data_IF_389481879972
#
_entry.id   IF_389481879972
#
_cell.length_a   1.000
_cell.length_b   1.000
_cell.length_c   1.000
_cell.angle_alpha   90.00
_cell.angle_beta   90.00
_cell.angle_gamma   90.00
#
_symmetry.space_group_name_H-M   'P 1'
#
loop_
_entity.id
_entity.type
_entity.pdbx_description
1 polymer ?
#
# COMPACT_ATOMS: atom_id res chain seq x y z
N UNK A 1 18.06 14.48 -15.69
CA UNK A 1 19.54 14.39 -14.33
C UNK A 1 20.61 15.59 -14.16
N UNK A 2 21.50 15.37 -13.13
CA UNK A 2 22.22 16.40 -13.05
C UNK A 2 23.64 16.82 -13.92
N UNK A 3 24.53 17.29 -13.35
CA UNK A 3 25.76 17.56 -14.01
C UNK A 3 26.83 16.40 -14.56
N UNK A 4 26.63 15.73 -13.26
CA UNK A 4 27.62 14.08 -13.23
C UNK A 4 27.01 13.50 -13.96
N UNK A 5 25.95 12.80 -14.50
CA UNK A 5 24.95 12.02 -14.46
C UNK A 5 25.30 11.35 -16.29
N UNK A 6 26.02 11.98 -17.08
CA UNK A 6 26.41 11.36 -18.27
C UNK A 6 27.84 10.19 -17.72
N UNK A 7 29.03 11.45 -16.96
CA UNK A 7 30.26 10.65 -16.49
C UNK A 7 29.76 9.54 -15.46
N UNK A 8 28.88 9.37 -14.89
CA UNK A 8 28.57 8.56 -13.67
C UNK A 8 27.83 7.37 -14.35
N UNK A 9 27.06 7.43 -15.13
CA UNK A 9 26.62 6.44 -16.33
C UNK A 9 27.50 5.26 -17.09
N UNK A 10 28.27 6.13 -17.12
CA UNK A 10 29.58 5.99 -18.71
C UNK A 10 30.67 4.89 -17.59
N UNK A 11 30.95 5.24 -16.20
CA UNK A 11 31.56 4.59 -15.33
C UNK A 11 30.90 3.69 -15.12
N UNK A 12 29.55 3.65 -14.45
CA UNK A 12 29.04 2.12 -14.24
C UNK A 12 28.97 1.03 -15.29
N UNK A 13 28.86 1.67 -16.59
CA UNK A 13 28.34 1.19 -17.39
C UNK A 13 29.68 0.08 -17.88
N UNK A 14 31.65 0.84 -17.63
CA UNK A 14 32.13 0.53 -17.70
C UNK A 14 33.12 -0.45 -16.86
N UNK A 15 32.06 0.01 -15.74
CA UNK A 15 32.59 -0.65 -14.41
C UNK A 15 33.88 -0.29 -13.81
N UNK A 16 33.95 1.54 -14.53
CA UNK A 16 35.10 2.28 -13.53
C UNK A 16 34.73 3.27 -12.61
N UNK A 17 33.30 2.99 -12.18
CA UNK A 17 32.96 3.62 -11.04
C UNK A 17 33.53 2.97 -9.56
N UNK A 18 33.97 3.76 -9.43
CA UNK A 18 34.79 3.02 -7.62
C UNK A 18 33.98 3.97 -6.44
N UNK A 19 33.98 3.44 -4.69
CA UNK A 19 33.71 3.46 -3.79
C UNK A 19 34.87 5.55 -3.81
N UNK A 20 33.93 6.28 -3.63
CA UNK A 20 34.59 7.66 -3.36
C UNK A 20 34.46 8.81 -4.32
N UNK A 21 34.23 8.28 -5.84
CA UNK A 21 33.69 9.02 -6.59
C UNK A 21 32.57 10.34 -6.27
N UNK A 22 33.24 11.46 -6.24
CA UNK A 22 32.14 12.63 -6.44
C UNK A 22 31.21 13.38 -6.79
N UNK A 23 31.07 12.62 -7.97
CA UNK A 23 30.09 12.62 -9.15
C UNK A 23 28.52 11.78 -8.28
N UNK A 24 28.73 10.45 -7.95
CA UNK A 24 28.07 9.60 -7.82
C UNK A 24 26.87 9.85 -7.03
N UNK A 25 27.38 11.03 -5.28
CA UNK A 25 26.17 10.76 -4.44
C UNK A 25 25.14 12.07 -5.23
N UNK A 26 25.58 12.95 -6.44
CA UNK A 26 24.87 13.85 -6.91
C UNK A 26 23.54 13.22 -7.43
N UNK A 27 24.23 11.80 -8.32
CA UNK A 27 23.18 10.91 -9.34
C UNK A 27 22.12 10.59 -8.02
N UNK A 28 22.68 10.26 -7.39
CA UNK A 28 21.78 9.36 -5.83
C UNK A 28 20.90 10.52 -5.71
N UNK A 29 21.37 11.69 -5.00
CA UNK A 29 20.08 12.38 -4.27
C UNK A 29 19.19 12.72 -6.13
N UNK A 30 19.82 13.04 -7.14
CA UNK A 30 18.94 13.31 -8.27
C UNK A 30 17.20 12.20 -8.56
N UNK A 31 17.88 10.80 -8.36
CA UNK A 31 17.20 9.50 -8.46
C UNK A 31 16.54 9.74 -7.17
N UNK A 32 16.77 10.11 -5.55
CA UNK A 32 15.42 9.97 -4.91
C UNK A 32 14.55 10.93 -5.18
N UNK A 33 15.33 12.11 -5.75
CA UNK A 33 14.06 13.74 -5.86
C UNK A 33 12.85 13.16 -7.35
N UNK A 34 13.77 12.59 -8.28
CA UNK A 34 12.92 11.79 -8.77
C UNK A 34 12.22 10.82 -8.66
N UNK A 35 12.19 9.88 -7.88
CA UNK A 35 11.00 8.89 -7.44
C UNK A 35 9.85 9.97 -6.54
N UNK A 36 10.17 11.34 -5.53
CA UNK A 36 9.51 12.28 -5.11
C UNK A 36 8.45 12.49 -6.36
N UNK A 37 9.22 13.46 -6.63
CA UNK A 37 8.75 13.81 -8.18
C UNK A 37 7.47 13.22 -9.03
N UNK A 38 7.73 11.97 -9.37
CA UNK A 38 6.89 10.65 -9.63
C UNK A 38 6.24 10.46 -8.51
N UNK A 39 6.09 10.10 -7.69
CA UNK A 39 5.00 9.66 -6.67
C UNK A 39 4.26 10.93 -6.59
N UNK A 40 4.61 12.49 -6.20
CA UNK A 40 3.47 13.20 -6.34
C UNK A 40 2.86 13.48 -7.89
N UNK A 41 3.23 12.87 -8.63
CA UNK A 41 2.51 13.29 -9.78
C UNK A 41 1.59 12.23 -9.90
N UNK A 42 1.88 10.85 -9.59
CA UNK A 42 0.99 9.68 -9.61
C UNK A 42 -0.03 10.28 -9.04
N UNK A 43 0.49 10.51 -7.65
CA UNK A 43 -0.54 10.66 -6.54
C UNK A 43 -1.99 11.88 -7.12
N UNK A 44 -1.26 12.98 -7.62
CA UNK A 44 -2.59 13.50 -8.17
C UNK A 44 -3.41 13.51 -9.91
N UNK A 45 -2.78 12.16 -10.68
CA UNK A 45 -3.38 10.94 -11.29
C UNK A 45 -4.75 10.02 -10.41
N UNK A 46 -4.15 9.59 -9.52
CA UNK A 46 -4.66 8.41 -8.29
C UNK A 46 -6.10 9.23 -8.23
N UNK A 47 -6.00 10.92 -7.40
CA UNK A 47 -6.62 11.22 -6.41
C UNK A 47 -6.06 10.61 -5.03
N UNK A 48 -4.85 9.67 -4.76
CA UNK A 48 -4.85 8.91 -3.63
C UNK A 48 -3.20 9.57 -2.91
N UNK A 49 -3.24 8.74 -2.03
CA UNK A 49 -1.44 9.20 -1.19
C UNK A 49 -0.74 8.55 -1.86
N UNK A 50 0.44 9.07 -2.21
CA UNK A 50 1.18 8.14 -3.08
C UNK A 50 2.63 8.95 -2.67
N UNK A 51 3.60 8.08 -1.84
CA UNK A 51 4.67 8.42 -0.75
C UNK A 51 6.53 7.56 -1.40
N UNK A 52 7.51 7.98 -1.47
CA UNK A 52 8.48 7.18 -1.59
C UNK A 52 8.98 6.14 -0.60
N UNK A 53 8.75 5.12 -0.46
CA UNK A 53 9.25 4.05 0.39
C UNK A 53 10.25 4.04 0.95
N UNK A 54 10.51 4.81 1.83
CA UNK A 54 11.88 4.72 2.90
C UNK A 54 11.73 4.21 3.88
N UNK A 55 12.87 3.45 4.15
CA UNK A 55 13.03 2.80 5.77
C UNK A 55 12.44 3.61 7.09
N UNK A 56 12.81 4.00 7.98
CA UNK A 56 12.64 4.41 9.18
C UNK A 56 13.87 5.04 9.45
N UNK A 57 14.94 4.17 9.09
CA UNK A 57 16.29 4.45 9.34
C UNK A 57 16.69 5.92 8.19
N UNK A 58 16.22 5.10 7.17
CA UNK A 58 16.96 6.59 5.70
C UNK A 58 16.26 7.59 5.75
N UNK A 59 14.96 7.91 6.60
CA UNK A 59 14.08 8.63 6.81
C UNK A 59 14.80 9.23 7.72
N UNK A 60 15.32 9.07 8.85
CA UNK A 60 15.77 9.76 10.09
C UNK A 60 17.23 10.15 9.28
N UNK A 61 17.83 9.34 8.65
CA UNK A 61 18.80 9.77 7.91
C UNK A 61 19.58 9.19 6.15
N UNK A 62 19.27 10.62 5.88
CA UNK A 62 19.84 10.80 4.61
C UNK A 62 20.49 10.64 3.79
N UNK A 63 21.76 10.61 4.84
CA UNK A 63 23.06 10.40 4.18
C UNK A 63 23.25 8.66 4.04
N UNK A 64 22.68 7.81 5.25
CA UNK A 64 22.48 6.42 4.90
C UNK A 64 21.74 5.80 3.76
N UNK A 65 20.89 6.83 3.10
CA UNK A 65 20.14 6.99 2.43
C UNK A 65 20.92 6.58 0.64
N UNK A 66 21.48 8.02 0.63
CA UNK A 66 22.65 8.32 -0.37
C UNK A 66 23.59 7.17 -0.41
N UNK A 67 24.40 7.27 0.75
CA UNK A 67 25.50 5.67 0.70
C UNK A 67 25.03 4.54 0.17
N UNK A 68 23.82 4.04 0.19
CA UNK A 68 23.21 2.53 -0.07
C UNK A 68 22.91 2.92 -1.67
N UNK A 69 22.45 3.95 -2.24
CA UNK A 69 22.54 3.93 -3.37
C UNK A 69 23.97 4.11 -4.50
N UNK A 70 24.80 4.87 -3.85
CA UNK A 70 26.04 4.66 -3.98
C UNK A 70 26.60 3.51 -4.22
N UNK A 71 26.68 2.46 -3.41
CA UNK A 71 26.90 1.28 -3.14
C UNK A 71 26.33 0.55 -4.06
N UNK A 72 24.87 0.54 -4.03
CA UNK A 72 24.67 -0.50 -5.27
C UNK A 72 24.71 0.14 -6.45
N UNK A 73 24.77 1.17 -6.90
CA UNK A 73 25.28 1.99 -8.27
C UNK A 73 26.70 1.20 -8.32
N UNK A 74 28.30 1.55 -7.56
CA UNK A 74 29.18 0.99 -7.45
C UNK A 74 28.93 -0.72 -7.93
N UNK A 75 28.81 -1.45 -7.22
CA UNK A 75 28.78 -2.83 -6.75
C UNK A 75 27.95 -3.42 -7.96
N UNK A 76 26.30 -3.58 -7.83
CA UNK A 76 25.58 -4.02 -8.83
C UNK A 76 25.60 -3.28 -10.30
N UNK A 77 25.52 -2.16 -10.18
CA UNK A 77 25.19 -0.69 -11.42
C UNK A 77 23.98 -0.51 -11.35
N UNK A 78 23.15 -0.77 -10.62
CA UNK A 78 21.86 -0.49 -10.26
C UNK A 78 21.60 0.80 -9.14
N UNK A 79 20.27 1.41 -9.29
CA UNK A 79 19.56 3.17 -8.80
C UNK A 79 18.74 2.39 -8.07
N UNK A 80 17.65 1.85 -7.16
CA UNK A 80 16.94 0.87 -6.55
C UNK A 80 15.90 2.03 -5.86
N UNK A 81 14.96 2.25 -5.90
CA UNK A 81 13.81 3.10 -4.89
C UNK A 81 12.61 1.95 -4.91
N UNK A 82 12.03 2.52 -4.09
CA UNK A 82 10.20 2.15 -3.97
C UNK A 82 9.12 3.15 -3.79
N UNK A 83 7.94 3.30 -3.83
CA UNK A 83 6.52 3.88 -3.89
C UNK A 83 5.41 2.92 -3.56
N UNK A 84 5.12 3.64 -2.84
CA UNK A 84 4.11 3.46 -1.47
C UNK A 84 2.91 4.22 -2.14
N UNK A 85 1.55 3.42 -2.48
CA UNK A 85 0.10 3.41 -3.07
C UNK A 85 -0.47 3.04 -2.25
N UNK A 86 -1.59 4.69 -1.69
CA UNK A 86 -2.31 3.57 -0.87
C UNK A 86 -3.68 2.74 -1.67
N UNK A 87 -3.88 1.70 -0.76
CA UNK A 87 -4.80 0.65 -1.36
C UNK A 87 -4.05 -0.12 -2.06
N UNK A 88 -3.14 -0.11 -2.57
CA UNK A 88 -2.07 -1.49 -3.21
C UNK A 88 -1.83 -2.18 -2.74
N UNK A 89 -1.81 -3.58 -3.56
CA UNK A 89 -1.50 -4.81 -3.18
C UNK A 89 -0.01 -4.58 -2.33
N UNK A 90 0.76 -3.98 -2.68
CA UNK A 90 2.56 -3.80 -1.66
C UNK A 90 3.31 -2.31 -3.03
N UNK A 91 4.30 -2.21 -2.21
CA UNK A 91 5.08 -1.35 -3.00
C UNK A 91 5.46 -1.44 -3.74
N UNK A 92 5.28 -0.46 -5.23
CA UNK A 92 5.53 -0.71 -6.75
C UNK A 92 7.34 -0.18 -6.56
N UNK A 93 7.80 -1.22 -6.49
CA UNK A 93 9.55 -0.99 -6.48
C UNK A 93 9.90 -0.96 -7.81
N UNK A 94 11.10 -0.14 -7.99
CA UNK A 94 11.59 0.99 -9.09
C UNK A 94 13.03 0.17 -9.38
N UNK A 95 13.54 -0.55 -10.14
CA UNK A 95 15.30 -0.65 -10.19
C UNK A 95 15.67 -0.67 -11.52
N UNK A 96 16.35 0.53 -11.50
CA UNK A 96 17.07 1.07 -12.94
C UNK A 96 18.18 -0.23 -12.58
N UNK A 97 18.65 -0.44 -13.94
CA UNK A 97 20.08 -0.83 -14.25
C UNK A 97 20.96 -0.58 -15.32
N UNK A 98 21.68 0.39 -14.84
CA UNK A 98 22.74 1.20 -15.59
C UNK A 98 23.49 0.71 -16.50
N UNK A 99 24.18 -0.56 -16.16
CA UNK A 99 24.62 -1.45 -16.76
C UNK A 99 23.98 -1.94 -18.21
N UNK A 100 22.72 -2.65 -18.00
CA UNK A 100 21.74 -3.26 -19.04
C UNK A 100 20.94 -1.79 -19.65
N UNK A 101 20.56 -0.99 -19.35
CA UNK A 101 20.41 -0.07 -20.00
C UNK A 101 18.61 -0.21 -19.63
N UNK A 102 18.25 -0.69 -18.96
CA UNK A 102 16.82 -1.11 -18.06
C UNK A 102 16.07 -0.68 -16.98
N UNK A 103 14.95 -0.29 -17.27
CA UNK A 103 14.40 0.09 -15.68
C UNK A 103 13.46 -1.07 -15.94
N UNK A 104 13.63 -1.65 -14.34
CA UNK A 104 12.46 -2.35 -14.12
C UNK A 104 11.27 -2.42 -12.47
N UNK A 105 10.42 -2.31 -13.36
CA UNK A 105 9.18 -2.07 -12.39
C UNK A 105 8.72 -3.27 -12.04
N UNK A 106 8.60 -3.54 -10.56
CA UNK A 106 7.54 -4.52 -9.83
C UNK A 106 7.13 -4.29 -8.83
N UNK A 107 6.22 -5.74 -8.43
CA UNK A 107 5.08 -5.57 -7.02
C UNK A 107 5.50 -6.98 -6.85
N UNK A 108 5.49 -7.02 -5.37
CA UNK A 108 5.35 -8.69 -4.58
C UNK A 108 3.80 -8.98 -4.35
N UNK A 109 3.17 -9.72 -4.92
CA UNK A 109 1.96 -10.36 -4.29
C UNK A 109 1.75 -11.15 -3.54
N UNK A 110 1.25 -11.41 -2.11
CA UNK A 110 0.95 -12.98 -1.51
C UNK A 110 0.21 -13.63 -2.36
N UNK A 111 0.37 -14.94 -2.54
CA UNK A 111 -0.88 -15.99 -3.26
C UNK A 111 -1.32 -16.68 -2.41
N UNK A 112 -2.76 -16.62 -3.14
CA UNK A 112 -4.08 -17.52 -1.91
C UNK A 112 -3.67 -18.41 -0.90
N UNK A 113 -3.83 -18.48 0.06
CA UNK A 113 -3.74 -19.53 1.12
C UNK A 113 -4.33 -20.64 0.96
N UNK A 114 -5.40 -20.69 0.35
CA UNK A 114 -6.33 -21.88 0.26
C UNK A 114 -6.10 -22.41 -1.33
N UNK A 115 -5.91 -23.47 -1.84
CA UNK A 115 -6.10 -24.33 -2.96
C UNK A 115 -4.79 -24.84 -3.81
N UNK A 116 -4.69 -25.24 -4.87
CA UNK A 116 -3.63 -26.04 -4.97
C UNK A 116 -2.40 -24.99 -5.97
N UNK A 117 -0.93 -25.31 -6.18
CA UNK A 117 -0.33 -23.98 -6.72
C UNK A 117 -0.82 -23.57 -8.26
N UNK A 118 -1.32 -24.37 -8.84
CA UNK A 118 -2.02 -24.27 -10.00
C UNK A 118 -3.08 -23.21 -10.35
N UNK A 119 -4.03 -23.59 -8.84
CA UNK A 119 -4.89 -22.98 -8.54
C UNK A 119 -4.90 -21.67 -8.23
N UNK A 120 -3.31 -21.23 -7.12
CA UNK A 120 -2.98 -19.75 -7.11
C UNK A 120 -2.24 -19.21 -8.03
N UNK A 121 -1.90 -19.94 -9.69
CA UNK A 121 -1.38 -18.77 -10.35
C UNK A 121 -2.32 -18.92 -11.52
N UNK A 122 -3.67 -19.39 -11.66
CA UNK A 122 -4.80 -19.32 -11.87
C UNK A 122 -5.13 -17.77 -11.36
N UNK A 123 -4.95 -17.96 -10.19
CA UNK A 123 -5.78 -16.79 -9.45
C UNK A 123 -4.95 -15.26 -9.91
N UNK A 124 -3.48 -15.48 -9.94
CA UNK A 124 -2.97 -14.41 -10.79
C UNK A 124 -3.46 -14.57 -12.18
N UNK A 125 -3.32 -14.91 -12.61
CA UNK A 125 -3.77 -15.04 -14.38
C UNK A 125 -5.04 -13.98 -14.52
N UNK A 126 -6.09 -14.28 -13.87
CA UNK A 126 -6.88 -13.80 -13.52
C UNK A 126 -7.28 -12.60 -13.47
N UNK A 127 -6.00 -11.73 -12.38
CA UNK A 127 -5.77 -10.32 -12.85
C UNK A 127 -4.82 -9.81 -13.81
N UNK A 128 -4.30 -9.93 -14.44
CA UNK A 128 -3.15 -10.06 -15.42
C UNK A 128 -3.51 -10.22 -16.94
N UNK A 129 -5.14 -10.14 -16.91
CA UNK A 129 -5.68 -9.91 -18.21
C UNK A 129 -5.10 -8.87 -19.07
N UNK A 130 -5.06 -7.62 -18.75
CA UNK A 130 -4.74 -6.22 -19.63
C UNK A 130 -3.10 -6.23 -19.38
N UNK A 131 -2.61 -7.15 -19.21
CA UNK A 131 -0.83 -6.50 -18.34
C UNK A 131 -0.46 -7.58 -19.99
N UNK A 132 1.40 -7.27 -20.28
CA UNK A 132 1.48 -7.42 -21.49
C UNK A 132 2.51 -8.61 -21.27
N UNK A 133 2.41 -9.18 -22.58
CA UNK A 133 3.01 -10.44 -22.83
C UNK A 133 4.40 -10.31 -22.06
N UNK A 134 5.01 -8.92 -22.21
CA UNK A 134 6.51 -9.57 -21.84
C UNK A 134 6.36 -9.06 -20.32
N UNK A 135 5.64 -8.56 -19.65
CA UNK A 135 5.51 -9.12 -18.21
C UNK A 135 6.00 -10.33 -17.39
N UNK A 136 6.99 -10.58 -17.11
CA UNK A 136 7.49 -11.33 -15.58
C UNK A 136 6.89 -11.79 -14.89
N UNK A 137 6.49 -12.65 -14.26
CA UNK A 137 5.99 -13.60 -13.31
C UNK A 137 6.93 -14.16 -12.91
N UNK A 138 7.37 -13.99 -11.60
CA UNK A 138 7.89 -15.14 -10.73
C UNK A 138 7.17 -15.81 -9.26
N UNK A 139 7.44 -16.87 -9.19
CA UNK A 139 6.73 -17.86 -8.49
C UNK A 139 7.62 -18.16 -7.22
N UNK A 140 7.26 -17.68 -5.77
CA UNK A 140 8.36 -18.26 -4.72
C UNK A 140 7.47 -19.63 -4.04
N UNK A 141 8.40 -20.31 -3.75
CA UNK A 141 7.49 -21.45 -2.77
C UNK A 141 7.81 -21.01 -1.38
N UNK A 142 6.83 -21.68 -0.37
CA UNK A 142 7.12 -21.55 0.84
C UNK A 142 8.27 -22.20 1.53
N UNK A 143 8.79 -21.99 2.21
CA UNK A 143 10.08 -22.45 2.82
C UNK A 143 11.26 -22.33 1.76
N UNK A 144 11.38 -21.98 0.49
CA UNK A 144 11.87 -21.64 -0.40
C UNK A 144 13.15 -20.66 -0.12
N UNK A 145 14.78 -20.88 -0.25
CA UNK A 145 15.69 -20.14 -0.24
C UNK A 145 15.92 -19.56 -1.61
N UNK A 146 16.33 -18.41 -2.05
CA UNK A 146 16.46 -18.35 -3.65
C UNK A 146 15.89 -17.41 -4.44
N UNK A 147 15.93 -17.26 -5.10
CA UNK A 147 15.14 -16.83 -6.95
C UNK A 147 13.95 -18.08 -7.22
N UNK A 148 12.69 -17.30 -7.52
CA UNK A 148 11.75 -18.16 -7.31
C UNK A 148 11.77 -18.78 -9.43
N UNK A 149 10.91 -19.82 -9.44
CA UNK A 149 10.54 -20.04 -10.54
C UNK A 149 9.88 -19.08 -11.87
N UNK A 150 10.54 -18.57 -12.53
CA UNK A 150 10.02 -16.83 -13.06
C UNK A 150 10.44 -17.72 -14.83
N UNK A 151 8.50 -17.02 -15.05
CA UNK A 151 8.53 -16.89 -17.08
C UNK A 151 7.41 -15.63 -17.50
N UNK A 152 7.57 -16.02 -18.65
CA UNK A 152 7.16 -14.88 -19.16
C UNK A 152 5.69 -14.96 -19.21
N UNK A 153 4.80 -13.98 -19.13
CA UNK A 153 3.14 -13.94 -19.11
C UNK A 153 2.67 -15.23 -20.22
N UNK A 154 3.24 -14.44 -21.32
CA UNK A 154 2.55 -15.43 -22.92
C UNK A 154 2.60 -16.88 -22.17
N UNK A 155 3.46 -17.13 -21.88
CA UNK A 155 4.07 -18.68 -21.44
C UNK A 155 3.60 -19.37 -20.71
N UNK A 156 3.12 -18.59 -19.57
CA UNK A 156 2.21 -19.17 -18.27
C UNK A 156 0.99 -18.69 -18.38
N UNK A 157 0.59 -18.13 -19.29
CA UNK A 157 -1.09 -18.11 -20.12
C UNK A 157 -1.13 -19.17 -20.89
N UNK A 158 -0.65 -19.78 -22.02
CA UNK A 158 -0.73 -21.22 -22.50
C UNK A 158 -0.46 -22.26 -21.15
N UNK A 159 0.61 -22.25 -20.29
CA UNK A 159 1.02 -23.24 -19.70
C UNK A 159 1.09 -22.78 -18.49
N UNK A 160 0.37 -22.48 -17.28
CA UNK A 160 0.36 -22.12 -15.74
C UNK A 160 1.42 -23.03 -15.25
N UNK A 161 1.46 -24.24 -15.65
CA UNK A 161 2.49 -25.18 -15.21
C UNK A 161 3.81 -25.32 -14.84
N UNK A 162 4.28 -24.32 -15.78
CA UNK A 162 5.40 -23.59 -15.90
C UNK A 162 6.38 -22.74 -14.90
N UNK A 163 4.98 -22.19 -14.07
CA UNK A 163 5.68 -21.53 -12.28
C UNK A 163 5.65 -22.60 -11.38
N UNK A 164 5.46 -23.72 -11.63
CA UNK A 164 5.48 -25.03 -10.54
C UNK A 164 6.71 -25.70 -10.76
N UNK A 165 7.78 -25.61 -10.07
CA UNK A 165 8.63 -26.79 -10.24
C UNK A 165 8.53 -27.47 -9.58
N UNK A 166 7.98 -28.17 -7.88
CA UNK A 166 7.55 -29.08 -7.55
C UNK A 166 5.80 -28.85 -6.87
N UNK A 167 4.88 -29.30 -7.62
CA UNK A 167 3.48 -29.93 -7.34
C UNK A 167 3.39 -29.42 -5.62
N UNK A 168 4.00 -30.34 -4.54
CA UNK A 168 4.01 -30.75 -3.28
C UNK A 168 4.17 -29.75 -2.35
N UNK A 169 5.11 -28.12 -2.98
CA UNK A 169 5.42 -27.24 -2.30
C UNK A 169 4.34 -26.02 -2.47
N UNK A 170 3.97 -25.57 -1.72
CA UNK A 170 2.64 -24.46 -1.52
C UNK A 170 3.33 -22.90 -2.34
N UNK A 171 2.99 -22.27 -2.78
CA UNK A 171 3.50 -20.95 -3.62
C UNK A 171 3.02 -20.49 -2.65
N UNK A 172 3.84 -18.95 -1.92
CA UNK A 172 3.97 -17.96 -0.84
C UNK A 172 3.39 -16.76 -1.59
N UNK A 173 4.11 -16.72 -2.59
CA UNK A 173 4.27 -14.79 -3.21
C UNK A 173 4.25 -15.24 -5.06
N UNK A 174 4.37 -14.06 -5.43
CA UNK A 174 4.26 -13.94 -6.81
C UNK A 174 5.00 -12.39 -7.24
N UNK A 175 6.10 -12.32 -8.14
CA UNK A 175 6.68 -10.99 -8.11
C UNK A 175 6.25 -10.98 -9.23
N UNK A 176 5.30 -9.47 -9.90
CA UNK A 176 5.25 -9.23 -11.31
C UNK A 176 6.06 -8.00 -11.68
N UNK A 177 7.05 -8.27 -12.82
CA UNK A 177 8.04 -7.44 -13.17
C UNK A 177 7.58 -7.20 -14.46
N UNK A 178 7.78 -5.48 -14.95
CA UNK A 178 8.23 -5.19 -16.15
C UNK A 178 9.30 -4.58 -16.29
N UNK A 179 9.83 -4.82 -17.72
CA UNK A 179 11.68 -4.37 -18.19
C UNK A 179 10.91 -3.45 -19.31
N UNK A 180 11.94 -2.05 -19.15
CA UNK A 180 11.67 -1.31 -20.16
C UNK A 180 12.80 -0.62 -20.59
N UNK A 181 13.35 0.39 -21.82
CA UNK A 181 14.75 0.58 -22.01
C UNK A 181 14.96 1.81 -21.36
N UNK A 182 16.10 1.86 -20.39
CA UNK A 182 16.39 3.46 -20.12
C UNK A 182 17.16 4.78 -21.62
N UNK A 183 16.40 5.86 -21.69
CA UNK A 183 16.31 6.79 -22.15
C UNK A 183 17.91 7.62 -21.86
N UNK A 184 18.85 7.53 -22.68
CA UNK A 184 20.24 7.69 -22.84
C UNK A 184 20.52 9.53 -22.82
N UNK A 185 19.43 10.17 -22.84
CA UNK A 185 19.62 11.78 -22.82
C UNK A 185 19.70 12.20 -21.19
N UNK A 186 20.25 13.54 -21.23
CA UNK A 186 20.25 13.92 -19.82
C UNK A 186 19.24 14.86 -19.17
N UNK A 187 18.76 15.43 -20.40
CA UNK A 187 17.41 16.46 -19.98
C UNK A 187 16.06 16.02 -19.67
N UNK A 188 15.04 16.93 -20.24
CA UNK A 188 13.63 16.27 -20.35
C UNK A 188 13.45 15.81 -21.71
N UNK A 189 12.40 15.22 -21.82
CA UNK A 189 11.85 15.08 -23.23
C UNK A 189 12.15 13.92 -23.48
N UNK A 190 11.40 13.04 -24.93
CA UNK A 190 11.53 11.51 -25.12
C UNK A 190 13.27 11.24 -25.70
N UNK A 191 13.32 10.06 -25.13
CA UNK A 191 14.09 9.62 -25.02
C UNK A 191 15.60 9.74 -23.83
N UNK A 192 14.92 10.87 -22.70
CA UNK A 192 15.74 11.12 -21.38
C UNK A 192 15.28 9.72 -20.52
N UNK A 193 16.16 9.50 -19.30
CA UNK A 193 16.05 8.91 -18.36
C UNK A 193 14.95 9.24 -17.55
N UNK A 194 14.79 10.49 -17.14
CA UNK A 194 13.53 11.02 -16.24
C UNK A 194 12.68 10.41 -16.92
N UNK A 195 11.76 10.72 -18.19
CA UNK A 195 10.71 10.52 -18.91
C UNK A 195 10.71 8.62 -18.95
N UNK A 196 12.06 7.68 -18.89
CA UNK A 196 11.83 6.15 -18.85
C UNK A 196 11.66 5.88 -18.11
N UNK A 197 11.71 6.69 -16.85
CA UNK A 197 11.54 6.07 -15.43
C UNK A 197 10.19 6.66 -14.84
N UNK A 198 10.16 7.80 -15.28
CA UNK A 198 8.30 8.20 -15.12
C UNK A 198 7.10 7.46 -15.83
N UNK A 199 7.78 7.31 -17.36
CA UNK A 199 6.70 6.48 -18.09
C UNK A 199 6.77 4.87 -17.70
N UNK A 200 7.74 4.35 -17.46
CA UNK A 200 8.05 3.02 -16.73
C UNK A 200 7.06 2.58 -15.39
N UNK A 201 6.87 3.62 -14.47
CA UNK A 201 6.48 3.82 -13.59
C UNK A 201 4.62 3.97 -13.90
N UNK A 202 4.02 4.57 -14.89
CA UNK A 202 3.06 5.18 -15.05
C UNK A 202 2.40 3.82 -15.83
N UNK A 203 3.14 3.08 -16.56
CA UNK A 203 2.95 2.37 -17.95
C UNK A 203 2.54 0.63 -16.88
N UNK A 204 3.62 0.62 -15.49
CA UNK A 204 3.39 -0.71 -15.15
C UNK A 204 2.44 -0.68 -14.22
N UNK A 205 1.92 1.06 -13.36
CA UNK A 205 0.44 1.06 -12.59
C UNK A 205 -0.67 0.74 -13.50
N UNK A 206 -0.92 1.32 -14.76
CA UNK A 206 -2.33 1.07 -15.45
C UNK A 206 -2.23 -0.18 -16.11
N UNK A 207 -1.27 -0.72 -16.35
CA UNK A 207 -1.75 -1.77 -16.99
C UNK A 207 -1.44 -3.46 -16.32
N UNK A 208 -1.07 -3.22 -14.85
CA UNK A 208 -0.83 -4.28 -13.93
C UNK A 208 -1.53 -3.88 -12.63
N UNK A 209 -0.41 -3.24 -11.81
CA UNK A 209 -0.95 -2.58 -10.49
C UNK A 209 -2.17 -2.23 -10.30
N UNK A 210 -3.48 -1.56 -10.99
CA UNK A 210 -4.48 -1.07 -10.87
C UNK A 210 -5.33 -2.19 -11.14
N UNK A 211 -5.53 -3.41 -10.80
CA UNK A 211 -6.15 -4.70 -11.50
C UNK A 211 -5.64 -5.99 -10.49
N UNK A 212 -4.55 -5.57 -9.76
CA UNK A 212 -4.46 -6.58 -8.78
C UNK A 212 -4.95 -6.43 -7.44
N UNK A 213 -5.36 -7.37 -6.72
CA UNK A 213 -6.16 -7.49 -5.59
C UNK A 213 -5.73 -8.54 -5.16
N UNK A 214 -5.85 -8.18 -3.42
CA UNK A 214 -4.77 -8.87 -2.33
C UNK A 214 -6.10 -10.05 -2.13
N UNK A 215 -5.09 -11.25 -2.05
CA UNK A 215 -5.85 -12.42 -1.30
C UNK A 215 -6.57 -11.83 -0.33
N UNK A 216 -8.30 -12.14 -0.33
CA UNK A 216 -8.63 -12.29 1.23
C UNK A 216 -9.76 -13.54 1.57
N UNK A 217 -9.93 -14.26 3.03
CA UNK A 217 -10.36 -15.62 2.95
C UNK A 217 -11.82 -15.11 2.50
N UNK A 218 -12.50 -16.37 2.07
CA UNK A 218 -13.82 -16.30 2.61
C UNK A 218 -14.38 -16.36 3.95
N UNK A 219 -15.60 -15.51 4.36
CA UNK A 219 -16.15 -15.36 5.38
C UNK A 219 -16.47 -16.53 5.63
N UNK A 220 -16.34 -16.42 7.39
CA UNK A 220 -16.65 -18.28 8.02
C UNK A 220 -18.22 -17.66 7.92
N UNK A 221 -18.79 -18.95 7.37
CA UNK A 221 -20.18 -19.68 7.40
C UNK A 221 -20.97 -19.76 8.69
N UNK A 222 -21.80 -19.11 8.92
CA UNK A 222 -22.86 -19.93 10.39
C UNK A 222 -23.02 -21.09 10.48
N UNK A 223 -22.81 -21.47 11.39
CA UNK A 223 -23.13 -23.30 11.82
C UNK A 223 -24.21 -23.13 11.52
N UNK A 224 -24.83 -24.20 10.17
CA UNK A 224 -26.58 -24.81 10.53
C UNK A 224 -26.93 -25.11 11.92
N UNK A 225 -26.95 -24.82 13.04
CA UNK A 225 -27.33 -25.80 14.04
C UNK A 225 -28.70 -26.53 13.33
N UNK A 226 -28.35 -28.17 12.90
CA UNK A 226 -29.57 -28.86 12.64
C UNK A 226 -30.77 -28.52 13.42
N UNK A 227 -31.90 -28.42 12.87
CA UNK A 227 -33.24 -28.28 13.91
C UNK A 227 -33.49 -29.86 14.26
N UNK A 228 -32.92 -29.92 15.60
CA UNK A 228 -33.47 -31.02 16.38
C UNK A 228 -34.82 -31.09 16.33
N UNK A 229 -35.79 -32.31 15.72
CA UNK A 229 -36.97 -32.09 15.65
C UNK A 229 -37.61 -32.21 16.78
N UNK A 230 -38.50 -31.50 17.34
CA UNK A 230 -39.42 -31.22 18.37
C UNK A 230 -40.13 -32.19 19.06
N UNK A 231 -39.49 -33.14 19.41
CA UNK A 231 -39.97 -34.29 20.52
C UNK A 231 -39.53 -33.54 22.06
N UNK A 232 -40.37 -32.57 22.00
CA UNK A 232 -39.90 -32.11 23.51
C UNK A 232 -40.61 -33.10 24.62
N UNK A 233 -40.04 -33.60 25.88
CA UNK A 233 -41.05 -34.04 26.43
C UNK A 233 -41.09 -32.41 27.62
N UNK A 234 -42.62 -32.50 27.77
CA UNK A 234 -43.44 -31.46 28.25
C UNK A 234 -42.32 -31.16 29.67
N UNK A 235 -41.95 -30.29 29.94
CA UNK A 235 -41.49 -29.53 31.26
C UNK A 235 -42.70 -29.25 31.74
N UNK A 236 -43.44 -30.03 32.80
CA UNK A 236 -44.17 -30.20 34.00
C UNK A 236 -43.78 -28.94 34.80
N UNK A 237 -44.20 -28.04 34.90
CA UNK A 237 -43.77 -26.84 35.92
C UNK A 237 -43.81 -27.15 37.22
N UNK A 238 -42.88 -28.42 37.79
CA UNK A 238 -43.07 -28.28 39.47
C UNK A 238 -42.06 -27.18 39.77
N UNK A 239 -43.14 -26.10 39.72
CA UNK A 239 -42.92 -24.93 40.92
C UNK A 239 -43.86 -25.43 42.39
N UNK A 240 -42.16 -26.22 42.92
CA UNK A 240 -42.56 -26.90 44.65
C UNK A 240 -42.59 -25.98 45.28
N UNK A 241 -43.73 -25.30 45.30
CA UNK A 241 -43.98 -24.10 46.80
C UNK A 241 -43.49 -24.38 47.88
N UNK A 242 -42.46 -23.35 48.05
CA UNK A 242 -41.91 -23.84 49.13
C UNK A 242 -42.07 -22.31 50.39
N UNK A 243 -42.79 -22.42 51.12
CA UNK A 243 -43.46 -21.25 51.98
C UNK A 243 -44.26 -21.93 53.03
N UNK A 244 -43.95 -21.89 54.57
CA UNK A 244 -44.35 -22.50 55.28
C UNK A 244 -45.61 -21.74 56.20
N UNK A 245 -46.44 -21.47 56.78
CA UNK A 245 -47.90 -20.95 56.85
C UNK A 245 -47.77 -20.26 58.54
N UNK A 246 -48.93 -19.14 58.12
CA UNK A 246 -49.49 -18.74 59.49
C UNK A 246 -51.02 -18.23 59.41
N UNK A 247 -51.66 -18.91 59.91
CA UNK A 247 -53.27 -18.18 59.93
C UNK A 247 -53.78 -17.12 59.74
N UNK A 248 -54.84 -16.28 59.53
CA UNK A 248 -55.99 -16.20 60.12
C UNK A 248 -57.45 -15.19 59.13
N UNK A 249 -58.48 -15.24 59.39
CA UNK A 249 -59.69 -14.90 58.95
C UNK A 249 -59.56 -13.42 59.00
N UNK A 250 -60.05 -12.75 57.86
CA UNK A 250 -60.91 -11.85 57.98
C UNK A 250 -61.13 -10.97 56.69
N UNK A 251 -62.45 -11.28 55.75
CA UNK A 251 -63.83 -10.77 55.93
C UNK A 251 -63.49 -9.18 55.75
N UNK A 252 -64.47 -8.46 54.20
CA UNK A 252 -64.35 -8.67 53.20
C UNK A 252 -64.41 -7.08 52.30
N UNK A 253 -64.88 -7.26 51.11
CA UNK A 253 -65.57 -6.41 49.55
C UNK A 253 -65.71 -4.74 49.53
N UNK A 254 -65.13 -3.92 48.50
CA UNK A 254 -65.66 -2.68 47.75
C UNK A 254 -65.97 -1.45 48.57
N UNK A 255 -66.13 -0.26 47.94
CA UNK A 255 -65.91 -0.16 46.30
C UNK A 255 -65.21 1.49 46.35
N UNK A 256 -64.66 2.12 45.34
CA UNK A 256 -65.64 3.53 45.14
C UNK A 256 -64.19 4.79 44.85
N UNK A 257 -64.25 5.43 43.53
CA UNK A 257 -63.99 6.75 42.90
C UNK A 257 -63.14 7.57 43.71
N UNK A 258 -61.66 8.00 42.84
CA UNK A 258 -61.88 9.46 42.65
C UNK A 258 -60.67 9.66 42.48
N UNK A 259 -59.73 10.56 41.57
CA UNK A 259 -59.32 11.89 41.06
C UNK A 259 -58.54 12.92 41.76
N UNK A 260 -57.52 13.20 40.90
CA UNK A 260 -56.94 13.73 40.56
C UNK A 260 -55.38 14.28 39.68
N UNK A 261 -55.10 15.04 39.27
CA UNK A 261 -53.81 15.67 38.25
C UNK A 261 -53.82 16.87 38.49
N UNK A 262 -52.83 17.82 38.37
CA UNK A 262 -51.58 17.97 37.77
C UNK A 262 -50.45 17.89 38.40
N UNK A 263 -49.17 19.01 37.87
CA UNK A 263 -48.63 19.06 36.35
C UNK A 263 -47.04 19.07 36.29
N UNK A 264 -46.34 19.17 34.89
CA UNK A 264 -45.56 20.42 34.82
C UNK A 264 -44.29 20.42 34.68
N UNK A 265 -43.13 20.34 34.62
CA UNK A 265 -42.18 21.01 34.57
C UNK A 265 -41.28 20.83 32.85
N UNK A 266 -41.31 21.57 32.61
CA UNK A 266 -40.13 21.62 30.75
C UNK A 266 -39.12 22.03 30.82
N UNK A 267 -37.94 21.46 29.86
CA UNK A 267 -36.53 22.07 29.78
C UNK A 267 -36.71 23.19 28.84
N UNK A 268 -35.93 24.31 28.42
CA UNK A 268 -36.06 25.27 27.77
C UNK A 268 -34.79 25.12 26.38
N UNK A 269 -35.38 26.17 25.58
CA UNK A 269 -34.66 26.46 24.04
C UNK A 269 -34.01 27.96 24.78
N UNK A 270 -32.60 28.61 24.25
CA UNK A 270 -32.41 29.62 24.10
C UNK A 270 -31.98 29.89 23.08
N UNK A 271 -31.81 30.93 21.89
CA UNK A 271 -31.46 31.68 20.88
C UNK A 271 -30.81 33.32 21.46
N UNK A 272 -29.59 33.45 21.92
CA UNK A 272 -29.64 35.16 20.30
C UNK A 272 -28.23 35.79 20.67
N UNK A 273 -27.11 36.03 19.77
CA UNK A 273 -27.03 36.81 18.48
C UNK A 273 -26.36 38.17 20.07
N UNK A 274 -25.21 38.21 19.88
CA UNK A 274 -24.90 40.12 20.11
C UNK A 274 -23.82 40.27 19.09
N UNK A 275 -22.82 41.06 18.15
CA UNK A 275 -22.55 41.92 17.74
C UNK A 275 -21.16 42.52 18.87
N UNK A 276 -19.83 42.55 17.95
CA UNK A 276 -18.80 44.10 18.10
C UNK A 276 -17.95 44.18 17.59
N UNK A 277 -17.58 45.43 16.74
CA UNK A 277 -16.39 46.07 16.05
C UNK A 277 -15.34 46.45 16.90
N UNK A 278 -14.27 47.05 15.83
CA UNK A 278 -13.71 46.76 15.13
C UNK A 278 -11.68 47.24 15.74
N UNK A 279 -10.42 47.18 14.65
CA UNK A 279 -9.66 47.47 15.05
C UNK A 279 -8.58 48.96 14.96
N UNK A 280 -7.51 49.49 14.91
CA UNK A 280 -6.46 49.69 14.46
C UNK A 280 -5.16 49.15 14.65
N UNK A 281 -4.05 48.64 13.80
CA UNK A 281 -3.56 49.83 12.37
C UNK A 281 -2.07 50.62 13.40
N UNK A 282 -1.11 50.20 13.09
CA UNK A 282 -0.11 51.24 12.08
C UNK A 282 1.60 50.78 12.22
N UNK A 283 2.07 51.19 11.34
CA UNK A 283 3.54 51.25 11.01
C UNK A 283 4.80 49.90 11.65
N UNK A 284 5.49 49.60 10.81
CA UNK A 284 6.02 50.00 9.51
C UNK A 284 7.62 50.58 9.52
N UNK A 285 8.39 49.17 8.75
CA UNK A 285 9.89 50.02 8.84
C UNK A 285 10.26 49.05 7.54
N UNK A 286 11.67 49.67 7.16
CA UNK A 286 12.02 49.09 5.40
C UNK A 286 13.70 47.89 5.84
N UNK A 287 13.92 47.62 5.16
CA UNK A 287 15.33 46.71 5.06
C UNK A 287 16.84 47.88 5.13
N UNK A 288 17.69 47.03 5.65
CA UNK A 288 19.04 47.68 5.92
C UNK A 288 19.77 46.90 5.48
N UNK A 289 20.91 47.44 4.36
CA UNK A 289 21.96 46.59 3.83
C UNK A 289 22.67 48.36 2.40
N UNK A 290 23.61 48.34 2.52
CA UNK A 290 24.82 48.13 2.42
C UNK A 290 26.15 48.48 3.71
N UNK A 291 27.09 47.80 3.48
CA UNK A 291 27.93 48.51 3.07
C UNK A 291 29.63 47.47 3.27
N UNK A 292 29.92 47.29 1.80
CA UNK A 292 31.31 46.76 2.02
C UNK A 292 33.20 47.69 1.84
N UNK A 293 33.86 47.46 2.58
CA UNK A 293 34.95 47.86 2.11
C UNK A 293 36.29 47.80 3.53
N UNK A 294 37.58 47.38 2.81
CA UNK A 294 38.65 47.25 3.52
C UNK A 294 38.90 46.36 4.61
#
# INVERSE_FOLDING_TARGET
>A
MGASWVTTREAVASGTLRPGYKCAPEVAARFDALLTYVSLQLGRKLGEDVTPALSRKELADPALRSQSLVQSMSTQGTLQGAINIQNAVGPLVVTTDLRAGVVTCHVDIAAPRDGRATTRVNWLLRQLRHAPDSTRVEAFVMHGRGAGTAELLRAVRDQPALLIEDPKKDLRSFRIALGSPIGSKRGRGRGSFIDSVENAINTFYGDIVQDLRAWTAAPPRLREVPETSDERPSLTSTALSSQDGAEADEIPQQPEDGHLLPPDVPDERWDTDSAGRPSPSLAGSRPGTPDPSI
#
